data_IF_489833305625
#
_entry.id   IF_489833305625
#
_cell.length_a   1.000
_cell.length_b   1.000
_cell.length_c   1.000
_cell.angle_alpha   90.00
_cell.angle_beta   90.00
_cell.angle_gamma   90.00
#
_symmetry.space_group_name_H-M   'P 1'
#
loop_
_entity.id
_entity.type
_entity.pdbx_description
1 polymer ?
#
# COMPACT_ATOMS: atom_id res chain seq x y z
N UNK A 1 -28.52 7.97 -38.12
CA UNK A 1 -27.25 7.74 -38.60
C UNK A 1 -26.13 8.56 -38.25
N UNK A 2 -25.83 9.76 -38.68
CA UNK A 2 -25.20 10.69 -37.95
C UNK A 2 -24.66 10.54 -36.49
N UNK A 3 -25.58 10.26 -35.40
CA UNK A 3 -25.41 10.04 -34.01
C UNK A 3 -24.35 8.62 -33.83
N UNK A 4 -25.09 7.33 -34.37
CA UNK A 4 -23.61 6.52 -34.77
C UNK A 4 -22.39 6.65 -35.14
N UNK A 5 -22.26 7.27 -36.25
CA UNK A 5 -20.94 7.43 -36.31
C UNK A 5 -19.92 7.68 -35.59
N UNK A 6 -20.99 9.57 -35.37
CA UNK A 6 -19.64 9.66 -33.47
C UNK A 6 -19.78 8.98 -32.91
N UNK A 7 -20.69 8.11 -32.58
CA UNK A 7 -20.26 7.24 -31.46
C UNK A 7 -19.63 5.65 -31.24
N UNK A 8 -19.25 5.47 -33.14
CA UNK A 8 -17.92 4.83 -33.22
C UNK A 8 -16.47 5.40 -33.57
N UNK A 9 -16.93 6.58 -33.85
CA UNK A 9 -15.71 7.53 -34.14
C UNK A 9 -14.89 7.43 -32.31
N UNK A 10 -15.95 8.49 -31.37
CA UNK A 10 -15.41 8.11 -30.00
C UNK A 10 -14.97 6.58 -29.32
N UNK A 11 -15.33 5.62 -30.04
CA UNK A 11 -15.52 4.54 -29.24
C UNK A 11 -13.91 3.44 -29.75
N UNK A 12 -14.17 4.26 -31.19
CA UNK A 12 -11.99 3.98 -31.91
C UNK A 12 -11.16 4.94 -31.43
N UNK A 13 -11.64 5.98 -30.99
CA UNK A 13 -10.36 6.99 -29.77
C UNK A 13 -10.11 5.99 -28.53
N UNK A 14 -11.19 5.72 -28.07
CA UNK A 14 -11.22 5.11 -26.50
C UNK A 14 -10.06 3.88 -26.71
N UNK A 15 -10.74 2.71 -27.90
CA UNK A 15 -9.54 1.36 -28.01
C UNK A 15 -8.03 2.37 -28.22
N UNK A 16 -7.78 3.02 -28.67
CA UNK A 16 -6.78 3.75 -29.34
C UNK A 16 -6.11 4.20 -28.00
N UNK A 17 -6.56 5.20 -27.01
CA UNK A 17 -6.06 5.41 -25.74
C UNK A 17 -5.89 4.45 -25.17
N UNK A 18 -6.71 3.11 -24.61
CA UNK A 18 -6.88 1.87 -23.66
C UNK A 18 -5.22 1.13 -24.50
N UNK A 19 -5.10 0.95 -25.72
CA UNK A 19 -4.14 0.29 -26.15
C UNK A 19 -2.67 0.84 -25.77
N UNK A 20 -2.39 2.52 -25.97
CA UNK A 20 -1.42 3.15 -25.88
C UNK A 20 -1.06 3.14 -24.43
N UNK A 21 -2.29 3.21 -23.62
CA UNK A 21 -1.66 3.02 -21.92
C UNK A 21 -1.50 1.38 -21.81
N UNK A 22 -1.92 0.28 -22.54
CA UNK A 22 -1.86 -0.82 -22.23
C UNK A 22 -0.42 -0.77 -22.38
N UNK A 23 -0.05 -0.39 -23.49
CA UNK A 23 1.86 -0.55 -24.02
C UNK A 23 2.56 0.13 -23.38
N UNK A 24 1.86 1.21 -22.72
CA UNK A 24 2.75 2.44 -21.39
C UNK A 24 3.03 1.32 -20.12
N UNK A 25 2.08 1.11 -19.89
CA UNK A 25 2.26 0.14 -18.57
C UNK A 25 3.00 -1.20 -19.03
N UNK A 26 2.95 -2.01 -20.25
CA UNK A 26 3.87 -3.25 -20.48
C UNK A 26 5.24 -2.59 -20.37
N UNK A 27 5.47 -1.57 -20.81
CA UNK A 27 6.82 -0.89 -21.03
C UNK A 27 7.38 -0.57 -19.08
N UNK A 28 6.58 0.46 -18.72
CA UNK A 28 7.39 0.61 -17.34
C UNK A 28 7.39 -0.83 -16.22
N UNK A 29 6.16 -1.70 -16.59
CA UNK A 29 6.59 -2.87 -15.96
C UNK A 29 7.74 -4.09 -16.18
N UNK A 30 8.31 -3.65 -17.04
CA UNK A 30 9.47 -4.21 -17.68
C UNK A 30 10.81 -3.88 -17.56
N UNK A 31 10.42 -2.30 -17.42
CA UNK A 31 11.48 -1.47 -16.41
C UNK A 31 11.91 -1.66 -15.44
N UNK A 32 10.81 -1.48 -14.24
CA UNK A 32 10.51 -1.93 -13.34
C UNK A 32 11.13 -3.21 -12.89
N UNK A 33 10.54 -4.44 -13.74
CA UNK A 33 11.54 -5.98 -13.40
C UNK A 33 12.75 -6.20 -13.75
N UNK A 34 13.96 -5.14 -14.65
CA UNK A 34 14.95 -4.68 -14.90
C UNK A 34 15.69 -4.24 -13.82
N UNK A 35 15.18 -3.61 -13.31
CA UNK A 35 15.65 -2.81 -11.79
C UNK A 35 15.55 -3.50 -10.60
N UNK A 36 14.67 -4.31 -10.39
CA UNK A 36 14.56 -5.63 -9.80
C UNK A 36 15.24 -6.67 -9.64
N UNK A 37 16.05 -6.93 -11.21
CA UNK A 37 17.11 -7.73 -11.22
C UNK A 37 18.19 -7.51 -11.23
N UNK A 38 19.17 -6.20 -11.85
CA UNK A 38 20.20 -5.54 -10.62
C UNK A 38 20.14 -5.95 -9.75
N UNK A 39 19.16 -5.11 -8.64
CA UNK A 39 18.99 -5.16 -7.06
C UNK A 39 19.47 -6.74 -6.74
N UNK A 40 18.54 -7.44 -6.90
CA UNK A 40 18.57 -8.75 -7.01
C UNK A 40 19.98 -9.38 -7.18
N UNK A 41 20.83 -9.15 -8.32
CA UNK A 41 22.20 -9.81 -8.57
C UNK A 41 23.13 -9.29 -7.69
N UNK A 42 23.16 -7.81 -7.37
CA UNK A 42 23.32 -7.27 -6.48
C UNK A 42 23.83 -7.71 -5.16
N UNK A 43 22.77 -8.08 -4.61
CA UNK A 43 22.40 -8.93 -3.22
C UNK A 43 23.02 -10.56 -3.41
N UNK A 44 22.54 -10.97 -4.12
CA UNK A 44 23.21 -12.38 -4.41
C UNK A 44 24.82 -12.29 -4.29
N UNK A 45 25.17 -11.16 -4.67
CA UNK A 45 26.49 -10.97 -4.79
C UNK A 45 27.13 -10.29 -3.03
N UNK A 46 26.33 -10.58 -2.33
CA UNK A 46 26.63 -9.65 -1.00
C UNK A 46 27.37 -7.71 -1.32
N UNK A 47 26.72 -7.62 -2.80
CA UNK A 47 26.97 -5.79 -2.70
C UNK A 47 25.96 -4.84 -2.38
N UNK A 48 25.67 -4.90 -1.24
CA UNK A 48 24.33 -4.87 -0.38
C UNK A 48 24.80 -2.85 -0.26
N UNK A 49 25.84 -2.54 -0.35
CA UNK A 49 26.05 -0.77 -0.54
C UNK A 49 25.77 -0.50 -1.76
N UNK A 50 26.12 -1.33 -3.14
CA UNK A 50 26.46 -1.05 -4.44
C UNK A 50 24.66 -1.31 -4.84
N UNK A 51 23.79 -1.79 -4.00
CA UNK A 51 22.38 -2.35 -4.33
C UNK A 51 21.34 -1.07 -3.73
N UNK A 52 22.06 -0.87 -2.46
CA UNK A 52 21.39 0.60 -1.45
C UNK A 52 21.68 1.97 -2.56
N UNK A 53 23.07 2.33 -3.03
CA UNK A 53 23.17 3.24 -4.34
C UNK A 53 22.32 3.27 -5.04
N UNK A 54 21.98 1.74 -5.64
CA UNK A 54 21.24 1.28 -6.90
C UNK A 54 20.11 1.89 -6.81
N UNK A 55 19.25 1.42 -5.62
CA UNK A 55 17.79 1.76 -5.04
C UNK A 55 17.70 3.32 -5.37
N UNK A 56 18.53 4.04 -4.45
CA UNK A 56 18.76 5.89 -4.39
C UNK A 56 18.63 6.10 -5.79
N UNK A 57 19.66 6.22 -6.56
CA UNK A 57 19.61 6.57 -8.16
C UNK A 57 18.11 6.24 -9.07
N UNK A 58 17.74 4.94 -8.71
CA UNK A 58 16.07 5.02 -9.81
C UNK A 58 15.10 5.78 -8.73
N UNK A 59 14.91 5.57 -7.29
CA UNK A 59 13.86 5.82 -6.62
C UNK A 59 13.58 6.56 -6.14
N UNK A 60 14.84 7.93 -5.54
CA UNK A 60 15.23 9.18 -4.60
C UNK A 60 15.78 8.04 -3.66
N UNK A 61 16.21 8.79 -2.35
CA UNK A 61 16.74 8.55 -0.88
C UNK A 61 15.50 8.38 -0.08
N UNK A 62 15.17 6.69 -0.15
CA UNK A 62 14.67 6.56 1.10
C UNK A 62 15.10 6.93 2.42
N UNK A 63 14.62 7.58 2.77
CA UNK A 63 14.48 8.12 4.39
C UNK A 63 14.48 6.85 5.01
N UNK A 64 15.52 6.46 5.45
CA UNK A 64 15.38 5.45 6.54
C UNK A 64 14.91 6.08 8.13
N UNK A 65 13.90 5.91 8.64
CA UNK A 65 13.16 5.84 9.77
C UNK A 65 13.57 4.97 10.97
N UNK A 66 14.66 5.15 11.68
CA UNK A 66 15.05 4.40 12.40
C UNK A 66 14.49 4.00 13.75
N UNK A 67 13.30 3.82 13.65
CA UNK A 67 12.52 3.20 14.62
C UNK A 67 12.93 1.33 14.85
N UNK A 68 13.46 1.24 16.08
CA UNK A 68 12.97 -0.41 16.36
C UNK A 68 11.79 -1.01 16.26
N UNK A 69 12.19 -1.48 15.18
CA UNK A 69 10.48 -2.21 15.39
C UNK A 69 10.29 -3.52 15.53
N UNK A 70 9.89 -4.10 16.74
CA UNK A 70 9.87 -5.63 17.69
C UNK A 70 8.89 -6.75 17.09
N UNK A 71 9.19 -6.56 15.77
CA UNK A 71 8.10 -8.25 14.93
C UNK A 71 9.39 -8.50 14.30
N UNK A 72 9.19 -10.37 14.59
CA UNK A 72 9.95 -11.32 14.15
C UNK A 72 9.96 -11.42 12.42
N UNK A 73 9.55 -10.35 11.91
CA UNK A 73 8.86 -10.27 10.63
C UNK A 73 9.82 -9.69 9.85
N UNK A 74 10.86 -9.63 9.02
CA UNK A 74 11.86 -8.50 8.28
C UNK A 74 10.77 -7.62 7.78
N UNK A 75 9.69 -8.50 6.77
CA UNK A 75 8.88 -7.73 5.42
C UNK A 75 7.74 -6.96 6.34
N UNK A 76 7.28 -7.36 7.49
CA UNK A 76 6.25 -6.66 8.34
C UNK A 76 7.25 -5.00 9.00
N UNK A 77 8.53 -5.21 9.35
CA UNK A 77 9.18 -4.60 10.20
C UNK A 77 9.31 -2.90 8.58
N UNK A 78 9.92 -3.75 7.38
CA UNK A 78 10.45 -2.86 6.61
C UNK A 78 9.17 -1.82 6.34
N UNK A 79 7.77 -2.54 5.60
CA UNK A 79 6.71 -2.12 5.40
C UNK A 79 6.38 -1.17 6.98
N UNK A 80 6.46 -1.09 7.84
CA UNK A 80 5.66 -0.26 8.96
C UNK A 80 6.81 1.04 8.87
N UNK A 81 8.11 1.04 8.30
CA UNK A 81 9.17 2.08 8.71
C UNK A 81 8.60 2.61 7.01
N UNK A 82 8.30 2.36 6.30
CA UNK A 82 7.57 3.23 4.99
C UNK A 82 6.90 3.74 5.36
N UNK A 83 5.75 2.95 6.39
CA UNK A 83 4.03 3.93 6.28
C UNK A 83 4.58 4.86 7.27
N UNK A 84 5.26 4.56 8.51
CA UNK A 84 5.54 6.00 9.26
C UNK A 84 6.29 6.66 9.32
N UNK A 85 6.93 6.66 7.87
CA UNK A 85 7.65 8.08 6.95
C UNK A 85 6.57 8.89 6.21
N UNK A 86 6.17 8.01 5.61
CA UNK A 86 4.47 8.57 4.85
C UNK A 86 3.50 9.22 5.74
N UNK A 87 3.34 8.66 7.03
CA UNK A 87 2.72 9.53 8.35
C UNK A 87 3.05 10.82 8.45
N UNK A 88 4.29 10.62 8.39
CA UNK A 88 5.47 12.18 9.01
C UNK A 88 4.73 13.15 8.11
N UNK A 89 5.31 12.65 6.83
CA UNK A 89 5.13 13.68 5.55
C UNK A 89 3.71 14.07 5.33
N UNK A 90 2.69 12.82 5.78
CA UNK A 90 1.09 13.54 5.66
C UNK A 90 1.26 14.44 7.15
N UNK A 91 1.85 14.88 7.57
CA UNK A 91 1.46 15.12 9.26
C UNK A 91 0.66 14.59 10.09
N UNK A 92 0.11 13.26 10.18
CA UNK A 92 0.02 12.49 10.74
C UNK A 92 0.66 11.60 11.85
N UNK A 93 0.21 11.84 13.32
CA UNK A 93 0.44 11.36 14.55
C UNK A 93 0.74 9.98 14.47
N UNK A 94 1.88 8.88 14.82
CA UNK A 94 1.32 7.99 14.75
C UNK A 94 1.31 7.10 16.22
N UNK A 95 0.66 6.16 16.78
CA UNK A 95 0.83 5.49 18.20
C UNK A 95 0.70 4.41 17.69
N UNK A 96 2.07 3.76 18.20
CA UNK A 96 2.67 2.13 17.54
C UNK A 96 2.63 1.79 18.98
N UNK A 97 1.20 0.23 19.35
CA UNK A 97 1.58 -0.70 20.31
C UNK A 97 1.62 -1.90 19.62
N UNK A 98 3.31 -2.32 19.81
CA UNK A 98 3.49 -3.70 19.30
C UNK A 98 3.58 -4.43 20.84
N UNK A 99 2.44 -5.47 20.91
CA UNK A 99 2.82 -6.26 22.47
C UNK A 99 3.03 -7.69 22.23
N UNK A 100 3.40 -8.28 20.64
CA UNK A 100 3.21 -9.51 20.30
C UNK A 100 4.69 -9.00 19.43
N UNK A 101 5.57 -10.18 19.26
CA UNK A 101 6.34 -10.75 18.25
C UNK A 101 5.63 -10.61 16.74
N UNK A 102 4.76 -11.49 16.74
CA UNK A 102 3.87 -11.87 15.59
C UNK A 102 4.86 -13.72 15.29
N UNK A 103 6.04 -14.11 15.99
CA UNK A 103 6.63 -15.14 15.04
C UNK A 103 6.40 -16.25 14.67
N UNK A 104 4.80 -16.72 14.89
CA UNK A 104 4.25 -18.11 14.12
C UNK A 104 3.43 -17.37 13.41
N UNK A 105 3.19 -16.15 12.92
CA UNK A 105 1.78 -15.99 11.58
C UNK A 105 1.48 -16.93 10.81
N UNK A 106 0.67 -17.51 10.50
CA UNK A 106 -0.53 -18.54 9.59
C UNK A 106 -0.11 -17.99 8.14
N UNK A 107 0.31 -16.76 7.71
CA UNK A 107 0.65 -16.42 6.29
C UNK A 107 2.16 -15.92 6.32
N UNK A 108 2.82 -15.62 5.14
CA UNK A 108 3.91 -15.27 5.24
C UNK A 108 3.46 -13.99 5.57
N UNK A 109 5.08 -13.11 5.83
CA UNK A 109 5.06 -11.81 6.58
C UNK A 109 4.43 -10.98 4.81
N UNK A 110 4.95 -11.74 3.79
CA UNK A 110 4.92 -10.76 2.03
C UNK A 110 3.58 -10.46 2.00
N UNK A 111 2.04 -11.45 2.34
CA UNK A 111 1.02 -11.78 2.45
C UNK A 111 0.29 -10.46 3.47
N UNK A 112 1.10 -10.45 4.50
CA UNK A 112 0.34 -9.85 5.26
C UNK A 112 0.57 -8.22 5.40
N UNK A 113 2.29 -7.86 4.87
CA UNK A 113 2.33 -6.75 3.90
C UNK A 113 1.18 -5.90 3.22
N UNK A 114 0.97 -6.77 2.10
CA UNK A 114 -0.56 -6.43 1.31
C UNK A 114 -1.82 -5.75 2.68
N UNK A 115 -2.19 -6.53 3.40
CA UNK A 115 -3.19 -6.61 4.10
C UNK A 115 -3.15 -5.21 5.18
N UNK A 116 -1.90 -4.87 5.79
CA UNK A 116 -1.44 -3.64 6.42
C UNK A 116 -1.10 -3.00 5.95
N UNK A 117 -0.83 -2.63 4.17
CA UNK A 117 -0.22 -1.61 3.39
C UNK A 117 -1.74 -1.24 3.15
N UNK A 118 -3.09 -1.81 2.96
CA UNK A 118 -3.81 -1.18 2.22
C UNK A 118 -4.55 -0.50 3.59
N UNK A 119 -4.43 -1.23 4.53
CA UNK A 119 -5.70 -0.58 5.97
C UNK A 119 -4.66 0.82 6.57
N UNK A 120 -3.47 0.94 6.38
CA UNK A 120 -2.66 1.87 6.70
C UNK A 120 -2.62 3.22 5.77
N UNK A 121 -3.13 2.73 4.50
CA UNK A 121 -3.10 3.58 3.13
C UNK A 121 -4.87 3.92 3.08
N UNK A 122 -5.82 3.25 3.39
CA UNK A 122 -6.99 3.93 3.96
C UNK A 122 -6.99 4.48 5.04
N UNK A 123 -6.43 4.01 5.97
CA UNK A 123 -6.50 5.46 7.08
C UNK A 123 -5.66 6.71 6.83
N UNK A 124 -4.59 6.68 6.30
CA UNK A 124 -4.03 8.15 5.94
C UNK A 124 -4.98 9.03 4.66
N UNK A 125 -5.63 8.26 4.01
CA UNK A 125 -6.62 9.16 2.69
C UNK A 125 -7.82 9.53 3.85
N UNK A 126 -8.17 8.80 4.74
CA UNK A 126 -9.74 8.89 5.40
C UNK A 126 -9.27 10.15 6.44
N UNK A 127 -7.62 10.92 6.42
CA UNK A 127 -7.34 12.22 7.03
C UNK A 127 -7.05 13.12 6.63
N UNK A 128 -6.67 13.11 5.08
CA UNK A 128 -6.36 13.55 4.15
C UNK A 128 -6.76 15.17 4.48
N UNK A 129 -8.33 15.50 4.77
CA UNK A 129 -8.60 16.75 4.64
C UNK A 129 -8.48 17.42 6.47
N UNK A 130 -8.14 16.41 6.96
CA UNK A 130 -8.27 16.50 8.36
C UNK A 130 -7.19 18.20 8.60
N UNK A 131 -6.84 18.98 9.36
CA UNK A 131 -5.94 19.96 9.76
C UNK A 131 -4.63 19.14 10.83
N UNK A 132 -3.81 19.81 10.43
CA UNK A 132 -2.01 19.76 10.87
C UNK A 132 -2.41 19.23 12.12
N UNK A 133 -2.46 18.47 12.92
CA UNK A 133 -2.43 18.09 14.74
C UNK A 133 -3.77 17.57 14.89
N UNK A 134 -4.48 17.31 14.05
CA UNK A 134 -6.12 16.13 14.69
C UNK A 134 -5.27 15.11 13.67
N UNK A 135 -5.07 14.72 12.91
CA UNK A 135 -4.20 13.67 11.96
C UNK A 135 -3.36 12.60 13.41
N UNK A 136 -4.48 11.77 13.66
CA UNK A 136 -4.09 10.72 15.10
C UNK A 136 -4.46 9.24 13.90
N UNK A 137 -3.19 8.62 13.84
CA UNK A 137 -3.16 7.00 13.95
C UNK A 137 -2.67 6.18 14.73
N UNK A 138 -3.71 5.21 14.97
CA UNK A 138 -2.59 4.55 16.37
C UNK A 138 -2.89 2.67 15.62
N UNK A 139 -1.97 2.15 15.71
CA UNK A 139 -1.55 0.77 14.92
C UNK A 139 -1.26 0.41 16.46
N UNK A 140 -1.66 -1.44 16.20
CA UNK A 140 -1.79 -2.25 16.98
C UNK A 140 -1.29 -3.62 16.67
N UNK A 141 -0.34 -4.26 17.38
CA UNK A 141 -0.28 -5.16 17.13
C UNK A 141 -0.33 -6.35 17.92
N UNK A 142 -0.87 -7.16 18.20
CA UNK A 142 -1.22 -8.09 19.42
C UNK A 142 -1.85 -9.56 19.21
N UNK A 143 -1.23 -10.58 20.06
CA UNK A 143 -1.44 -11.72 19.81
C UNK A 143 -2.51 -12.84 21.27
N UNK A 144 -3.21 -13.38 21.39
CA UNK A 144 -3.41 -14.27 22.42
C UNK A 144 -3.42 -15.90 21.69
N UNK A 145 -4.23 -16.63 22.61
CA UNK A 145 -3.64 -18.49 22.40
C UNK A 145 -4.82 -18.56 20.92
N UNK A 146 -5.63 -17.78 20.24
CA UNK A 146 -6.37 -18.44 19.60
C UNK A 146 -6.16 -17.36 18.29
N UNK A 147 -5.59 -15.80 18.48
CA UNK A 147 -5.86 -15.14 17.27
C UNK A 147 -4.72 -14.22 17.09
N UNK A 148 -4.21 -13.57 16.02
CA UNK A 148 -2.86 -12.60 16.22
C UNK A 148 -3.86 -11.65 15.17
N UNK A 149 -3.87 -10.41 15.89
CA UNK A 149 -4.86 -8.76 16.51
C UNK A 149 -4.31 -7.41 15.63
N UNK A 150 -4.35 -7.40 14.46
CA UNK A 150 -4.04 -5.82 13.71
C UNK A 150 -4.91 -5.21 13.76
N UNK A 151 -4.96 -4.06 14.42
CA UNK A 151 -5.75 -2.79 14.55
C UNK A 151 -5.60 -1.69 14.15
N UNK A 152 -5.86 -0.69 13.15
CA UNK A 152 -5.71 0.68 12.80
C UNK A 152 -6.88 1.34 12.85
N UNK A 153 -6.82 2.07 13.66
CA UNK A 153 -7.62 3.28 14.46
C UNK A 153 -6.95 4.44 13.65
N UNK A 154 -8.12 5.29 13.17
CA UNK A 154 -7.58 7.00 12.98
C UNK A 154 -8.49 7.89 13.04
N UNK A 155 -8.15 9.09 13.21
CA UNK A 155 -9.48 10.02 12.83
C UNK A 155 -10.32 10.82 12.26
N UNK A 156 -9.86 9.78 11.29
CA UNK A 156 -10.74 10.54 9.71
C UNK A 156 -12.21 9.97 10.13
N UNK A 157 -13.03 10.73 8.87
CA UNK A 157 -14.54 10.33 8.97
C UNK A 157 -14.51 9.00 9.08
N UNK A 158 -15.45 7.98 9.90
CA UNK A 158 -15.95 7.23 10.12
C UNK A 158 -16.90 6.40 9.24
N UNK A 159 -16.35 5.51 8.74
CA UNK A 159 -17.07 4.49 7.76
C UNK A 159 -18.76 4.51 8.06
N UNK A 160 -20.04 4.82 7.18
CA UNK A 160 -21.34 4.94 7.77
C UNK A 160 -21.18 3.10 7.99
N UNK A 161 -22.44 2.60 8.69
CA UNK A 161 -22.80 1.42 9.25
C UNK A 161 -23.36 0.78 8.31
N UNK A 162 -24.09 1.04 7.18
CA UNK A 162 -24.64 0.68 5.96
C UNK A 162 -23.53 0.39 4.99
N UNK A 163 -22.50 0.72 5.19
CA UNK A 163 -21.22 0.73 4.09
C UNK A 163 -20.35 -0.06 4.55
N UNK A 164 -20.28 -0.76 5.94
CA UNK A 164 -19.15 -1.61 6.77
C UNK A 164 -19.16 -2.75 6.19
N UNK A 165 -20.23 -3.12 5.57
CA UNK A 165 -20.25 -4.53 5.24
C UNK A 165 -19.62 -5.04 3.20
N UNK A 166 -20.09 -3.41 2.51
CA UNK A 166 -20.17 -3.00 1.64
C UNK A 166 -18.44 -2.67 0.97
N UNK A 167 -17.78 -2.31 2.26
CA UNK A 167 -16.63 -1.76 1.37
C UNK A 167 -15.13 -3.25 1.08
N UNK A 168 -15.82 -4.39 1.69
CA UNK A 168 -15.02 -5.34 1.22
C UNK A 168 -15.59 -6.43 -0.26
N UNK A 169 -16.55 -5.62 -1.02
CA UNK A 169 -17.13 -5.83 -2.15
C UNK A 169 -16.11 -5.47 -3.38
N UNK A 170 -15.59 -6.33 -4.33
CA UNK A 170 -15.01 -5.50 -5.60
C UNK A 170 -15.41 -4.38 -6.08
N UNK A 171 -14.58 -3.21 -5.96
CA UNK A 171 -15.30 -2.19 -6.70
C UNK A 171 -15.91 -0.84 -6.15
N UNK A 172 -15.83 -1.06 -4.48
CA UNK A 172 -16.77 -0.25 -3.99
C UNK A 172 -15.40 0.82 -3.47
N UNK A 173 -15.75 2.05 -3.52
CA UNK A 173 -14.79 2.78 -3.45
C UNK A 173 -15.32 4.12 -3.43
N UNK A 174 -14.96 4.90 -1.97
CA UNK A 174 -15.28 6.60 -2.24
C UNK A 174 -14.45 7.37 -2.58
N UNK A 175 -13.50 7.00 -3.20
CA UNK A 175 -12.17 7.70 -4.04
C UNK A 175 -12.47 8.08 -5.36
N UNK A 176 -12.41 9.01 -5.55
CA UNK A 176 -12.39 9.57 -7.60
C UNK A 176 -11.46 8.55 -8.06
N UNK A 177 -10.32 8.63 -8.22
CA UNK A 177 -9.37 7.77 -8.39
C UNK A 177 -9.13 6.40 -7.91
N UNK A 178 -10.20 5.75 -7.20
CA UNK A 178 -9.77 4.58 -6.67
C UNK A 178 -10.59 3.25 -7.44
N UNK A 179 -9.60 2.13 -7.43
CA UNK A 179 -10.39 0.77 -7.85
C UNK A 179 -11.28 -0.21 -7.38
N UNK A 180 -11.44 0.28 -5.49
CA UNK A 180 -11.73 -0.23 -5.03
C UNK A 180 -11.70 -1.76 -4.49
N UNK A 181 -10.32 -2.28 -4.75
CA UNK A 181 -9.59 -3.26 -4.89
C UNK A 181 -9.20 -3.46 -3.58
N UNK A 182 -8.52 -2.99 -3.08
CA UNK A 182 -7.67 -2.64 -1.43
C UNK A 182 -7.84 -3.85 -0.66
N UNK A 183 -9.44 -3.48 0.19
CA UNK A 183 -9.99 -4.39 1.04
C UNK A 183 -10.36 -5.44 0.61
N UNK A 184 -11.13 -5.67 -1.16
CA UNK A 184 -11.17 -6.77 -1.12
C UNK A 184 -10.33 -8.15 -1.42
N UNK A 185 -9.17 -7.37 -2.01
CA UNK A 185 -7.70 -8.41 -1.96
C UNK A 185 -7.60 -8.65 -0.38
N UNK A 186 -7.57 -7.95 0.36
CA UNK A 186 -7.14 -8.32 2.06
C UNK A 186 -8.28 -9.41 2.72
N UNK A 187 -9.26 -9.56 2.19
CA UNK A 187 -9.92 -10.33 1.88
C UNK A 187 -9.71 -12.08 1.86
N UNK A 188 -9.19 -11.96 0.30
CA UNK A 188 -8.89 -13.40 -0.38
C UNK A 188 -7.57 -14.24 0.15
N UNK A 189 -6.92 -14.00 1.03
CA UNK A 189 -5.38 -14.14 1.63
C UNK A 189 -5.87 -14.31 2.98
#
# INVERSE_FOLDING_TARGET
TRRLLSQLDAMDDTIDAMEKLNNSLRAQRHDFLNHLQVVYSLMEMEEYGEANSYIEKVYGRITAVSRVLKTASAPINALLQVKLAACEKAGVQVTLNITSTWKELPISGWEMCKVLSNLIDNAIDAMADLPNGKKHLTITLTENLKEYVFSVANTGTPIPPDDQQRIFEPGVTTKSDGHGMGLFLSLIH
#
